data_IF_717641506544
#
_entry.id   IF_717641506544
#
_cell.length_a   1.000
_cell.length_b   1.000
_cell.length_c   1.000
_cell.angle_alpha   90.00
_cell.angle_beta   90.00
_cell.angle_gamma   90.00
#
_symmetry.space_group_name_H-M   'P 1'
#
loop_
_entity.id
_entity.type
_entity.pdbx_description
1 polymer ?
#
# COMPACT_ATOMS: atom_id res chain seq x y z
N UNK A 1 -2.08 28.23 -4.07
CA UNK A 1 -2.55 27.28 -3.02
C UNK A 1 -4.21 26.57 -3.89
N UNK A 2 -3.80 26.35 -4.84
CA UNK A 2 -5.37 25.50 -5.55
C UNK A 2 -6.09 24.33 -5.16
N UNK A 3 -6.62 24.26 -3.86
CA UNK A 3 -7.15 23.31 -3.20
C UNK A 3 -8.51 23.39 -4.63
N UNK A 4 -8.62 21.98 -5.39
CA UNK A 4 -9.50 21.57 -5.95
C UNK A 4 -11.34 21.07 -5.24
N UNK A 5 -11.98 22.05 -5.47
CA UNK A 5 -13.45 22.09 -4.93
C UNK A 5 -14.29 21.13 -5.28
N UNK A 6 -14.03 20.07 -6.25
CA UNK A 6 -14.50 18.87 -6.28
C UNK A 6 -14.27 17.88 -5.57
N UNK A 7 -12.99 17.89 -5.35
CA UNK A 7 -12.22 17.08 -4.45
C UNK A 7 -12.81 17.19 -2.84
N UNK A 8 -12.47 18.80 -2.44
CA UNK A 8 -13.75 19.08 -1.13
C UNK A 8 -14.62 18.56 -1.15
N UNK A 9 -15.60 19.07 -2.04
CA UNK A 9 -16.72 18.55 -2.25
C UNK A 9 -17.51 16.72 -1.90
N UNK A 10 -16.17 16.05 -2.59
CA UNK A 10 -16.44 14.65 -2.82
C UNK A 10 -15.81 14.05 -0.90
N UNK A 11 -14.91 14.65 -0.41
CA UNK A 11 -14.47 14.53 1.12
C UNK A 11 -15.34 14.70 1.77
N UNK A 12 -16.21 15.67 1.76
CA UNK A 12 -17.21 16.27 2.56
C UNK A 12 -18.64 15.44 2.53
N UNK A 13 -18.73 14.83 1.34
CA UNK A 13 -19.91 14.05 1.19
C UNK A 13 -19.65 12.57 1.53
N UNK A 14 -18.33 12.10 1.48
CA UNK A 14 -17.88 11.03 1.93
C UNK A 14 -17.96 10.97 3.29
N UNK A 15 -17.43 12.14 4.05
CA UNK A 15 -17.61 12.10 5.54
C UNK A 15 -18.99 12.26 5.90
N UNK A 16 -19.63 12.67 5.21
CA UNK A 16 -21.43 12.53 5.54
C UNK A 16 -21.91 11.46 5.72
N UNK A 17 -21.50 10.48 4.87
CA UNK A 17 -22.00 9.19 4.82
C UNK A 17 -21.26 8.03 5.22
N UNK A 18 -20.52 8.85 6.48
CA UNK A 18 -19.73 7.60 7.51
C UNK A 18 -20.72 8.08 8.90
N UNK A 19 -20.80 6.91 9.26
CA UNK A 19 -21.38 7.13 10.70
C UNK A 19 -20.29 8.02 11.50
N UNK A 20 -21.19 9.10 12.54
CA UNK A 20 -19.91 9.56 13.27
C UNK A 20 -18.71 9.07 14.36
N UNK A 21 -19.63 8.18 14.53
CA UNK A 21 -18.23 7.34 15.29
C UNK A 21 -17.76 6.99 14.79
N UNK A 22 -16.98 6.86 13.40
CA UNK A 22 -15.73 6.51 12.84
C UNK A 22 -14.70 7.82 12.70
N UNK A 23 -15.36 8.92 12.80
CA UNK A 23 -14.87 10.22 12.90
C UNK A 23 -13.52 10.35 14.04
N UNK A 24 -14.61 9.59 15.07
CA UNK A 24 -14.08 10.08 16.97
C UNK A 24 -12.63 10.19 16.76
N UNK A 25 -11.79 10.96 17.17
CA UNK A 25 -10.92 11.17 17.37
C UNK A 25 -9.86 10.38 18.67
N UNK A 26 -9.62 9.13 18.69
CA UNK A 26 -8.90 8.40 19.39
C UNK A 26 -7.03 8.60 19.48
N UNK A 27 -6.42 7.86 20.76
CA UNK A 27 -5.00 7.88 20.79
C UNK A 27 -4.83 6.78 20.47
N UNK A 28 -3.37 6.25 19.68
CA UNK A 28 -3.09 5.06 19.56
C UNK A 28 -2.03 4.59 20.76
N UNK A 29 -1.73 3.91 21.26
CA UNK A 29 -0.58 3.37 21.96
C UNK A 29 0.59 3.85 21.70
N UNK A 30 0.81 4.37 20.58
CA UNK A 30 1.90 4.77 20.46
C UNK A 30 2.05 6.28 20.39
N UNK A 31 0.89 7.16 21.26
CA UNK A 31 0.85 8.48 21.22
C UNK A 31 -0.07 9.15 20.27
N UNK A 32 -0.18 8.83 19.09
CA UNK A 32 -0.74 9.19 17.85
C UNK A 32 -2.29 9.49 17.91
N UNK A 33 -2.25 10.49 17.12
CA UNK A 33 -3.79 10.25 16.35
C UNK A 33 -4.15 9.24 16.05
N UNK A 34 -5.38 9.01 15.97
CA UNK A 34 -6.38 7.77 14.98
C UNK A 34 -7.71 7.84 15.33
N UNK A 35 -8.38 7.48 14.59
CA UNK A 35 -10.03 7.27 14.49
C UNK A 35 -10.21 6.17 15.32
N UNK A 36 -11.86 6.39 16.10
CA UNK A 36 -12.34 4.94 16.54
C UNK A 36 -12.24 3.54 15.52
N UNK A 37 -12.97 4.03 14.21
CA UNK A 37 -12.85 3.01 13.58
C UNK A 37 -11.13 2.20 13.28
N UNK A 38 -10.52 2.39 12.32
CA UNK A 38 -9.02 2.51 12.80
C UNK A 38 -8.56 1.36 14.19
N UNK A 39 -8.55 2.35 14.85
CA UNK A 39 -8.42 1.51 16.69
C UNK A 39 -9.01 0.15 16.35
N UNK A 40 -10.77 0.53 16.34
CA UNK A 40 -11.33 -0.89 16.41
C UNK A 40 -11.09 -2.09 15.26
N UNK A 41 -10.61 -1.89 14.28
CA UNK A 41 -9.91 -2.77 13.34
C UNK A 41 -8.85 -3.30 13.48
N UNK A 42 -7.94 -2.36 14.01
CA UNK A 42 -6.81 -2.75 13.54
C UNK A 42 -5.67 -3.34 15.21
N UNK A 43 -6.60 -2.21 16.34
CA UNK A 43 -5.88 -2.08 17.35
C UNK A 43 -4.75 -1.32 17.53
N UNK A 44 -4.34 -0.54 16.27
CA UNK A 44 -3.60 0.23 15.89
C UNK A 44 -3.62 1.40 14.66
N UNK A 45 -3.29 2.39 15.69
CA UNK A 45 -3.06 3.55 14.23
C UNK A 45 -2.67 3.29 12.89
N UNK A 46 -2.55 3.83 11.75
CA UNK A 46 -2.36 3.33 10.57
C UNK A 46 -0.73 3.38 10.22
N UNK A 47 0.36 4.48 11.01
CA UNK A 47 1.23 4.27 10.35
C UNK A 47 1.71 2.93 11.43
N UNK A 48 0.95 2.38 12.70
CA UNK A 48 1.23 1.02 13.27
C UNK A 48 1.29 0.33 12.98
N UNK A 49 -0.01 0.32 12.26
CA UNK A 49 -0.24 -1.16 11.61
C UNK A 49 0.06 -1.60 10.44
N UNK A 50 0.45 -0.47 9.78
CA UNK A 50 1.84 -0.47 8.59
C UNK A 50 3.42 -1.15 9.01
N UNK A 51 3.67 -0.64 10.08
CA UNK A 51 5.12 -0.60 10.68
C UNK A 51 4.65 -2.05 11.46
N UNK A 52 4.04 -2.97 11.62
CA UNK A 52 3.64 -4.55 12.16
C UNK A 52 3.41 -5.00 11.07
N UNK A 53 3.33 -4.91 9.57
CA UNK A 53 2.73 -5.72 8.51
C UNK A 53 4.21 -5.39 8.00
N UNK A 54 4.76 -4.29 7.96
CA UNK A 54 6.61 -4.48 7.27
C UNK A 54 7.59 -5.76 8.57
N UNK A 55 7.12 -5.45 9.51
CA UNK A 55 8.01 -6.07 10.12
C UNK A 55 7.86 -7.55 10.17
N UNK A 56 6.18 -8.07 10.00
CA UNK A 56 6.06 -9.63 9.74
C UNK A 56 6.59 -10.29 8.65
N UNK A 57 7.16 -9.48 7.54
CA UNK A 57 7.45 -9.40 6.23
C UNK A 57 9.42 -9.96 5.96
N UNK A 58 9.53 -10.74 5.80
CA UNK A 58 11.11 -11.87 5.48
C UNK A 58 11.79 -10.60 4.68
N UNK A 59 12.78 -10.33 5.31
CA UNK A 59 13.64 -9.32 4.83
C UNK A 59 14.19 -9.42 3.28
N UNK A 60 13.94 -10.58 2.51
CA UNK A 60 14.40 -10.78 1.51
C UNK A 60 12.99 -10.58 0.35
N UNK A 61 12.12 -10.55 1.22
CA UNK A 61 10.45 -10.58 0.74
C UNK A 61 10.16 -8.35 0.08
N UNK A 62 10.65 -7.96 1.03
CA UNK A 62 10.23 -6.72 1.08
C UNK A 62 11.17 -5.83 -0.26
N UNK A 63 12.05 -6.56 -0.20
CA UNK A 63 13.32 -5.75 -0.85
C UNK A 63 12.25 -6.40 -2.81
N UNK A 64 11.65 -7.01 -2.76
CA UNK A 64 10.57 -7.78 -4.07
C UNK A 64 9.84 -6.52 -4.38
N UNK A 65 9.69 -6.18 -3.13
CA UNK A 65 8.15 -5.31 -3.11
C UNK A 65 8.98 -4.11 -3.56
N UNK A 66 9.64 -3.65 -3.36
CA UNK A 66 10.97 -2.43 -3.84
C UNK A 66 10.92 -2.53 -5.01
N UNK A 67 11.58 -3.89 -5.34
CA UNK A 67 12.04 -4.18 -6.93
C UNK A 67 10.69 -3.63 -8.05
N UNK A 68 9.59 -4.53 -7.58
CA UNK A 68 8.41 -4.11 -8.25
C UNK A 68 8.10 -2.78 -8.37
N UNK A 69 8.44 -1.86 -7.55
CA UNK A 69 7.89 -0.65 -7.47
C UNK A 69 8.90 0.21 -8.29
N UNK A 70 10.39 -0.44 -7.99
CA UNK A 70 11.30 0.46 -8.31
C UNK A 70 11.72 1.32 -7.79
N UNK A 71 11.29 1.15 -6.15
CA UNK A 71 11.44 1.86 -5.37
C UNK A 71 13.27 1.47 -4.77
N UNK A 72 14.02 1.73 -5.32
CA UNK A 72 15.53 1.19 -5.12
C UNK A 72 16.38 2.58 -4.79
N UNK A 73 17.15 2.57 -4.26
CA UNK A 73 17.79 3.59 -4.19
C UNK A 73 18.58 4.34 -5.01
N UNK A 74 19.14 3.41 -6.34
CA UNK A 74 18.97 3.88 -7.78
C UNK A 74 18.43 4.44 -8.79
N UNK A 75 16.86 4.84 -8.02
CA UNK A 75 15.96 5.73 -8.84
C UNK A 75 15.66 6.75 -7.52
N UNK A 76 15.58 8.18 -8.71
CA UNK A 76 15.07 8.96 -7.61
C UNK A 76 13.66 8.81 -6.99
N UNK A 77 13.33 9.19 -5.92
CA UNK A 77 12.18 8.77 -6.08
C UNK A 77 10.70 9.72 -6.49
N UNK A 78 11.21 10.35 -7.27
CA UNK A 78 10.16 11.26 -7.92
C UNK A 78 9.56 10.07 -9.25
N UNK A 79 10.99 8.99 -9.62
CA UNK A 79 10.63 7.89 -10.35
C UNK A 79 9.73 6.72 -9.89
N UNK A 80 9.70 6.44 -8.29
CA UNK A 80 8.96 5.49 -7.59
C UNK A 80 7.44 5.51 -8.09
N UNK A 81 7.34 4.09 -8.25
CA UNK A 81 5.77 3.66 -8.95
C UNK A 81 5.85 3.81 -10.11
N UNK A 82 6.57 4.13 -11.31
CA UNK A 82 6.91 3.68 -12.63
C UNK A 82 6.06 2.48 -13.48
N UNK A 83 6.43 1.50 -12.33
CA UNK A 83 5.94 0.11 -13.03
C UNK A 83 5.29 -0.47 -11.33
N UNK A 84 4.36 -1.40 -11.59
CA UNK A 84 3.72 -2.30 -10.23
C UNK A 84 3.29 -3.36 -11.04
N UNK A 85 4.05 -4.15 -11.76
CA UNK A 85 4.36 -5.54 -11.60
C UNK A 85 5.66 -6.49 -11.69
N UNK A 86 5.66 -7.75 -11.11
CA UNK A 86 6.93 -8.64 -11.09
C UNK A 86 6.28 -9.67 -11.65
N UNK A 87 6.67 -10.01 -12.55
CA UNK A 87 6.44 -11.64 -13.06
C UNK A 87 7.87 -12.64 -12.33
N UNK A 88 6.85 -13.77 -11.65
CA UNK A 88 7.50 -14.76 -11.01
C UNK A 88 7.44 -16.28 -11.81
N UNK A 89 8.18 -16.95 -11.67
CA UNK A 89 8.18 -18.55 -12.39
C UNK A 89 8.07 -19.18 -11.44
N UNK A 90 8.27 -20.45 -11.31
CA UNK A 90 7.88 -21.14 -10.14
C UNK A 90 9.54 -21.04 -9.65
N UNK A 91 9.18 -21.04 -7.25
CA UNK A 91 10.09 -21.19 -7.09
C UNK A 91 10.34 -20.41 -6.11
N UNK A 92 11.27 -19.72 -5.79
CA UNK A 92 11.12 -19.03 -4.61
C UNK A 92 11.24 -17.74 -4.63
N UNK A 93 10.96 -17.27 -5.76
CA UNK A 93 10.87 -16.14 -6.23
C UNK A 93 9.07 -15.89 -5.81
N UNK A 94 8.40 -16.76 -6.45
CA UNK A 94 7.15 -17.26 -6.50
C UNK A 94 6.69 -17.40 -5.45
N UNK A 95 6.99 -17.89 -4.08
CA UNK A 95 6.88 -18.15 -2.75
C UNK A 95 7.24 -17.16 -1.94
N UNK A 96 7.89 -16.10 -2.61
CA UNK A 96 8.19 -14.77 -1.86
C UNK A 96 6.93 -13.47 -2.11
N UNK A 97 6.64 -13.75 -3.22
CA UNK A 97 5.06 -13.12 -4.00
C UNK A 97 3.91 -13.50 -3.20
N UNK A 98 3.68 -14.80 -3.29
CA UNK A 98 2.32 -15.06 -2.39
C UNK A 98 2.93 -14.95 -0.89
N UNK A 99 3.84 -15.26 -0.03
CA UNK A 99 3.66 -14.43 1.22
C UNK A 99 3.45 -12.77 1.07
N UNK A 100 4.00 -12.16 0.26
CA UNK A 100 3.45 -10.40 -0.02
C UNK A 100 1.87 -10.35 -0.08
N UNK A 101 1.19 -11.47 -1.05
CA UNK A 101 -0.14 -11.63 -1.66
C UNK A 101 -1.19 -11.91 0.01
N UNK A 102 -0.56 -12.66 0.74
CA UNK A 102 -1.00 -12.79 1.91
C UNK A 102 -0.74 -11.90 3.09
N UNK A 103 0.08 -10.77 3.12
CA UNK A 103 0.19 -9.64 3.74
C UNK A 103 -0.76 -8.32 3.41
N UNK A 104 -1.41 -8.93 2.64
CA UNK A 104 -1.93 -7.95 1.21
C UNK A 104 -1.24 -6.78 0.66
N UNK A 105 0.51 -6.86 0.36
CA UNK A 105 1.24 -5.85 -0.19
C UNK A 105 0.98 -5.75 -2.03
N UNK A 106 0.43 -7.25 -2.17
CA UNK A 106 0.40 -7.32 -3.41
C UNK A 106 -1.01 -8.05 -3.86
N UNK A 107 -1.38 -8.25 -4.82
CA UNK A 107 -2.17 -9.12 -5.75
C UNK A 107 -1.66 -9.87 -7.35
N UNK A 108 -2.01 -11.72 -6.87
CA UNK A 108 -1.89 -12.01 -7.81
C UNK A 108 -2.34 -11.47 -8.96
N UNK A 109 -1.88 -11.23 -10.59
CA UNK A 109 -2.83 -11.53 -11.77
C UNK A 109 -3.04 -12.73 -12.04
N UNK A 110 -2.82 -12.28 -13.67
CA UNK A 110 -2.91 -13.19 -14.81
C UNK A 110 -1.73 -13.77 -14.63
N UNK A 111 -1.83 -15.57 -14.89
CA UNK A 111 -0.57 -16.21 -15.04
C UNK A 111 -0.51 -16.38 -16.54
N UNK A 112 1.12 -16.27 -17.63
CA UNK A 112 0.89 -16.36 -18.76
C UNK A 112 2.58 -17.34 -18.71
N UNK A 113 2.82 -17.94 -20.26
CA UNK A 113 4.06 -18.51 -20.30
C UNK A 113 4.75 -19.18 -19.04
N UNK A 114 3.95 -19.82 -17.90
CA UNK A 114 4.61 -20.44 -16.73
C UNK A 114 4.48 -19.23 -15.49
N UNK A 115 4.72 -18.29 -15.72
CA UNK A 115 4.71 -16.84 -14.86
C UNK A 115 3.43 -16.63 -14.60
N UNK A 116 3.41 -16.15 -13.27
CA UNK A 116 2.86 -15.26 -12.47
C UNK A 116 3.08 -13.74 -12.53
N UNK A 117 2.16 -12.50 -12.92
CA UNK A 117 2.56 -11.63 -12.94
C UNK A 117 1.65 -10.99 -11.65
N UNK A 118 2.47 -10.11 -10.25
CA UNK A 118 2.13 -9.84 -9.48
C UNK A 118 1.97 -8.54 -9.61
N UNK A 119 1.27 -7.71 -8.86
CA UNK A 119 0.98 -6.11 -8.42
C UNK A 119 0.84 -5.35 -7.31
N UNK A 120 1.58 -4.33 -7.22
CA UNK A 120 1.37 -4.17 -5.66
C UNK A 120 0.20 -3.42 -5.50
N UNK A 121 -0.21 -3.72 -4.25
CA UNK A 121 -1.83 -3.10 -3.95
C UNK A 121 -1.45 -1.24 -3.23
N UNK A 122 -2.44 -0.49 -3.00
CA UNK A 122 -2.19 0.50 -2.39
C UNK A 122 -1.36 0.54 -0.94
N UNK A 123 -1.35 -0.70 -0.55
CA UNK A 123 -0.60 -0.46 0.95
C UNK A 123 0.62 -1.33 0.67
N UNK A 124 0.76 -1.89 -0.61
CA UNK A 124 1.96 -2.56 -0.60
C UNK A 124 2.68 -1.27 -1.11
N UNK A 125 2.45 0.02 -2.19
CA UNK A 125 2.78 1.26 -2.25
C UNK A 125 3.24 1.58 -1.11
N UNK A 126 2.54 2.37 -0.21
CA UNK A 126 2.94 2.89 1.11
C UNK A 126 3.62 2.15 2.04
N UNK A 127 3.32 1.36 2.02
CA UNK A 127 4.50 0.04 2.38
C UNK A 127 5.97 0.32 2.10
N UNK A 128 6.12 -0.12 1.33
CA UNK A 128 7.72 1.05 0.54
C UNK A 128 7.82 2.07 0.50
N UNK A 129 7.08 3.39 0.96
CA UNK A 129 7.12 4.30 1.21
C UNK A 129 6.93 5.59 -0.20
N UNK A 130 5.95 4.98 -1.21
CA UNK A 130 5.82 6.07 -2.41
C UNK A 130 4.93 7.31 -1.31
N UNK A 131 5.32 8.01 -2.14
CA UNK A 131 4.32 9.34 -1.95
C UNK A 131 2.98 9.11 -2.79
N UNK A 132 1.85 10.35 -2.68
CA UNK A 132 0.43 10.20 -3.38
C UNK A 132 0.81 10.66 -4.62
N UNK A 133 1.62 11.04 -5.61
CA UNK A 133 2.10 10.73 -6.83
C UNK A 133 2.66 9.46 -7.47
N UNK A 134 3.62 9.11 -6.69
CA UNK A 134 4.17 7.36 -7.06
C UNK A 134 3.19 6.34 -6.60
N UNK A 135 2.05 6.56 -5.64
CA UNK A 135 1.08 5.74 -5.63
C UNK A 135 0.38 5.98 -7.00
N UNK A 136 0.11 7.63 -7.32
CA UNK A 136 -0.74 7.43 -8.47
C UNK A 136 -0.76 6.54 -9.67
N UNK A 137 0.53 7.23 -10.15
CA UNK A 137 1.91 5.99 -10.78
C UNK A 137 1.05 5.33 -10.96
N UNK A 138 1.53 4.11 -10.18
CA UNK A 138 1.76 3.05 -9.53
C UNK A 138 0.57 2.49 -10.24
N UNK A 139 -0.72 3.00 -9.88
CA UNK A 139 -2.06 2.15 -9.74
C UNK A 139 -2.65 2.46 -10.79
N UNK A 140 -2.57 3.60 -11.83
CA UNK A 140 -2.97 4.20 -13.05
C UNK A 140 -2.69 2.79 -14.35
N UNK A 141 -1.11 2.49 -14.06
CA UNK A 141 -0.97 1.07 -15.39
C UNK A 141 -1.39 -0.32 -15.22
N UNK A 142 -2.56 -0.12 -14.29
CA UNK A 142 -2.97 -1.55 -13.61
C UNK A 142 -4.20 -1.61 -14.04
N UNK A 143 -4.59 -1.11 -14.88
CA UNK A 143 -6.26 -1.02 -15.81
C UNK A 143 -5.73 -1.94 -17.34
#
# INVERSE_FOLDING_TARGET
MITNRAQIARHHLANQSTPAYSLIRKVCACGKASSAKQLVQHDKCAACALAAVRDAIMPGDFAKLQHMLGAVQQYPKSKWGWRNYFAAGSGQQHEAMRRLVVAGLATAGRAANEMTYFHATRLGCKATGLNAAGIKRAMEDAS
#
